data_IF_381502925223
#
_entry.id   IF_381502925223
#
_cell.length_a   1.000
_cell.length_b   1.000
_cell.length_c   1.000
_cell.angle_alpha   90.00
_cell.angle_beta   90.00
_cell.angle_gamma   90.00
#
_symmetry.space_group_name_H-M   'P 1'
#
loop_
_entity.id
_entity.type
_entity.pdbx_description
1 polymer ?
#
# COMPACT_ATOMS: atom_id res chain seq x y z
N UNK A 1 4.81 10.59 4.86
CA UNK A 1 5.07 9.48 5.16
C UNK A 1 4.22 8.15 5.80
N UNK A 2 4.43 6.51 5.54
CA UNK A 2 2.49 5.88 6.03
C UNK A 2 2.94 5.25 6.99
N UNK A 3 2.33 5.02 7.82
CA UNK A 3 2.27 4.01 8.82
C UNK A 3 0.92 2.70 8.33
N UNK A 4 1.84 1.27 8.65
CA UNK A 4 0.94 0.51 8.25
C UNK A 4 1.00 -0.56 9.39
N UNK A 5 0.34 -1.31 9.79
CA UNK A 5 0.27 -2.42 10.76
C UNK A 5 -0.17 -3.99 10.18
N UNK A 6 0.94 -4.86 10.57
CA UNK A 6 0.71 -5.67 9.87
C UNK A 6 0.02 -6.68 11.11
N UNK A 7 -1.09 -7.09 11.05
CA UNK A 7 -2.39 -7.71 11.74
C UNK A 7 -2.03 -9.45 11.41
N UNK A 8 -1.27 -10.36 12.42
CA UNK A 8 -1.44 -11.97 12.30
C UNK A 8 -2.88 -12.35 11.74
N UNK A 9 -2.81 -13.17 10.84
CA UNK A 9 -3.84 -13.88 11.05
C UNK A 9 -3.97 -15.28 12.38
N UNK A 10 -3.07 -15.44 12.93
CA UNK A 10 -2.74 -16.44 14.52
C UNK A 10 -3.35 -15.29 15.93
N UNK A 11 -4.26 -15.67 16.01
CA UNK A 11 -4.88 -14.88 17.25
C UNK A 11 -4.13 -15.29 18.29
N UNK A 12 -2.92 -16.31 18.62
CA UNK A 12 -2.02 -16.04 19.46
C UNK A 12 -0.52 -15.55 19.71
N UNK A 13 -0.57 -14.87 18.16
CA UNK A 13 0.30 -13.49 17.58
C UNK A 13 0.04 -12.15 18.03
N UNK A 14 0.92 -11.20 18.25
CA UNK A 14 0.77 -9.94 18.60
C UNK A 14 1.42 -9.40 16.92
N UNK A 15 0.07 -8.10 16.60
CA UNK A 15 0.50 -7.64 15.16
C UNK A 15 2.22 -6.68 15.92
N UNK A 16 2.27 -5.94 14.93
CA UNK A 16 3.59 -5.19 14.50
C UNK A 16 3.21 -3.65 13.55
N UNK A 17 3.35 -2.38 13.88
CA UNK A 17 3.62 -1.02 13.25
C UNK A 17 4.74 -1.09 12.65
N UNK A 18 4.95 -0.81 11.19
CA UNK A 18 6.00 -0.50 10.71
C UNK A 18 5.77 0.61 9.43
N UNK A 19 6.96 1.24 8.98
CA UNK A 19 6.73 2.07 7.82
C UNK A 19 7.70 1.96 6.82
N UNK A 20 8.30 0.84 6.65
CA UNK A 20 8.99 0.41 6.00
C UNK A 20 9.11 -0.95 5.31
N UNK A 21 9.68 -1.31 4.14
CA UNK A 21 9.89 -2.83 4.00
C UNK A 21 10.70 -3.71 4.88
N UNK A 22 11.65 -2.69 5.22
CA UNK A 22 13.20 -3.28 6.12
C UNK A 22 12.46 -3.63 7.25
N UNK A 23 11.89 -2.72 7.82
CA UNK A 23 11.22 -2.86 9.57
C UNK A 23 10.04 -4.02 9.14
N UNK A 24 9.18 -4.22 8.00
CA UNK A 24 8.25 -5.14 7.68
C UNK A 24 9.17 -6.77 8.21
N UNK A 25 10.20 -6.72 7.09
CA UNK A 25 10.88 -7.80 7.20
C UNK A 25 11.58 -8.36 8.68
N UNK A 26 12.15 -6.99 9.06
CA UNK A 26 13.23 -7.31 10.53
C UNK A 26 11.81 -7.92 11.52
N UNK A 27 10.84 -7.27 11.47
CA UNK A 27 9.75 -7.70 12.77
C UNK A 27 8.93 -8.78 12.51
N UNK A 28 8.29 -9.08 10.97
CA UNK A 28 7.88 -10.51 10.77
C UNK A 28 8.91 -11.67 10.74
N UNK A 29 10.27 -11.44 10.36
CA UNK A 29 11.30 -12.78 10.90
C UNK A 29 11.37 -13.39 11.81
N UNK A 30 11.31 -12.15 13.13
CA UNK A 30 11.13 -12.76 14.94
C UNK A 30 10.12 -12.59 15.28
N UNK A 31 8.89 -11.79 14.56
CA UNK A 31 7.49 -12.33 15.25
C UNK A 31 7.20 -14.12 15.61
N UNK A 32 7.03 -14.26 16.64
CA UNK A 32 6.70 -15.78 17.36
C UNK A 32 5.18 -15.46 17.86
N UNK A 33 4.24 -16.53 17.97
CA UNK A 33 3.27 -16.79 18.54
C UNK A 33 3.75 -17.13 20.10
N UNK A 34 2.59 -17.40 21.01
CA UNK A 34 2.84 -18.08 22.04
C UNK A 34 3.36 -19.12 22.62
N UNK A 35 3.49 -20.18 21.53
CA UNK A 35 4.04 -21.43 21.37
C UNK A 35 5.59 -21.36 20.96
N UNK A 36 6.25 -19.67 20.29
CA UNK A 36 7.33 -19.96 19.95
C UNK A 36 7.44 -20.40 18.58
N UNK A 37 5.99 -20.70 17.64
CA UNK A 37 6.17 -21.08 16.67
C UNK A 37 6.18 -19.52 15.32
N UNK A 38 6.72 -19.39 14.45
CA UNK A 38 6.49 -17.77 13.43
C UNK A 38 5.62 -18.03 13.00
N UNK A 39 5.12 -16.65 12.52
CA UNK A 39 3.94 -16.23 12.34
C UNK A 39 4.03 -16.12 10.63
N UNK A 40 3.34 -16.55 10.15
CA UNK A 40 3.33 -16.59 8.35
C UNK A 40 2.75 -15.31 7.38
N UNK A 41 1.19 -15.09 8.17
CA UNK A 41 0.65 -14.75 7.59
C UNK A 41 0.02 -13.04 8.02
N UNK A 42 0.08 -11.94 7.29
CA UNK A 42 -0.94 -10.84 8.07
C UNK A 42 -1.66 -10.70 6.96
N UNK A 43 -2.58 -9.92 7.77
CA UNK A 43 -3.21 -8.78 7.43
C UNK A 43 -2.55 -7.73 7.20
N UNK A 44 -2.71 -6.64 6.42
CA UNK A 44 -2.13 -5.53 6.24
C UNK A 44 -2.89 -4.34 6.10
N UNK A 45 -3.09 -3.39 7.22
CA UNK A 45 -3.84 -1.86 7.86
C UNK A 45 -3.11 -0.99 7.46
N UNK A 46 -3.91 0.36 7.00
CA UNK A 46 -3.23 1.24 6.77
C UNK A 46 -3.78 1.83 7.98
N UNK A 47 -2.83 2.43 8.29
CA UNK A 47 -3.09 3.17 9.94
C UNK A 47 -3.09 4.94 10.27
N UNK A 48 -1.79 5.36 9.32
CA UNK A 48 -1.53 6.70 9.50
C UNK A 48 -0.63 7.27 7.87
N UNK A 49 -0.85 8.55 7.60
CA UNK A 49 -0.67 9.09 6.67
C UNK A 49 -1.33 10.19 5.27
N UNK A 50 -0.59 10.35 4.71
CA UNK A 50 -1.22 11.43 3.56
C UNK A 50 -2.48 10.56 3.22
N UNK A 51 -3.69 11.80 2.72
CA UNK A 51 -5.03 10.98 2.48
C UNK A 51 -4.62 10.65 1.01
N UNK A 52 -4.05 10.98 -0.07
CA UNK A 52 -3.49 10.35 -1.19
C UNK A 52 -3.15 9.01 -1.25
N UNK A 53 -1.88 8.62 -0.13
CA UNK A 53 -1.20 7.40 -0.09
C UNK A 53 -2.33 6.42 0.72
N UNK A 54 -3.23 6.90 1.63
CA UNK A 54 -4.57 5.96 1.98
C UNK A 54 -5.30 5.69 0.57
N UNK A 55 -5.95 6.37 -0.04
CA UNK A 55 -6.42 6.12 -1.43
C UNK A 55 -5.67 5.40 -1.95
N UNK A 56 -4.34 5.62 -2.14
CA UNK A 56 -3.36 4.39 -2.94
C UNK A 56 -3.75 3.45 -2.31
N UNK A 57 -3.29 2.91 -1.12
CA UNK A 57 -3.74 1.64 -0.63
C UNK A 57 -4.47 1.48 -0.68
N UNK A 58 -5.39 1.71 -0.93
CA UNK A 58 -7.37 1.09 -0.88
C UNK A 58 -7.35 0.42 -2.10
N UNK A 59 -6.62 1.34 -3.24
CA UNK A 59 -7.00 0.63 -4.88
C UNK A 59 -5.70 -0.38 -5.48
N UNK A 60 -4.37 -0.01 -4.69
CA UNK A 60 -3.50 -1.00 -4.58
C UNK A 60 -3.88 -2.29 -4.06
N UNK A 61 -5.17 -2.56 -3.28
CA UNK A 61 -5.25 -3.98 -2.53
C UNK A 61 -4.13 -4.25 -1.43
N UNK A 62 -3.35 -3.31 -1.18
CA UNK A 62 -2.23 -3.78 -0.13
C UNK A 62 -2.01 -5.19 0.49
N UNK A 63 -1.26 -6.15 0.58
CA UNK A 63 -1.08 -6.99 1.18
C UNK A 63 0.46 -7.55 1.22
N UNK A 64 0.76 -8.90 2.32
CA UNK A 64 1.86 -8.76 2.45
C UNK A 64 2.97 -9.30 1.04
N UNK A 65 2.77 -9.01 -0.08
CA UNK A 65 3.48 -9.94 -0.97
C UNK A 65 3.99 -8.67 -1.93
N UNK A 66 2.53 -7.41 -1.59
CA UNK A 66 2.90 -6.31 -2.60
C UNK A 66 3.24 -4.82 -1.79
N UNK A 67 3.73 -5.05 -0.88
CA UNK A 67 3.59 -3.89 0.57
C UNK A 67 5.23 -3.18 -0.29
N UNK A 68 6.39 -3.85 -0.68
CA UNK A 68 7.69 -2.78 -1.45
C UNK A 68 7.19 -2.16 -2.47
N UNK A 69 6.59 -2.80 -3.18
CA UNK A 69 6.24 -1.73 -4.46
C UNK A 69 5.09 -1.32 -3.87
N UNK A 70 4.21 -0.73 -3.03
CA UNK A 70 3.26 -0.22 -2.73
C UNK A 70 4.22 1.16 -2.39
N UNK A 71 5.59 1.16 -0.97
CA UNK A 71 6.06 2.23 -0.26
C UNK A 71 6.95 2.79 -1.29
N UNK A 72 7.41 1.81 -2.66
CA UNK A 72 8.03 2.80 -3.60
C UNK A 72 7.56 3.87 -4.28
N UNK A 73 5.98 3.23 -4.75
CA UNK A 73 4.87 4.25 -5.33
C UNK A 73 4.71 5.06 -4.17
N UNK A 74 4.69 5.31 -3.03
CA UNK A 74 4.70 6.25 -1.87
C UNK A 74 6.01 7.15 -2.18
N UNK A 75 7.06 6.60 -2.52
CA UNK A 75 8.03 7.39 -2.56
C UNK A 75 8.17 7.87 -3.44
N UNK A 76 7.88 7.80 -4.51
CA UNK A 76 8.94 7.98 -5.92
C UNK A 76 7.64 8.37 -6.94
N UNK A 77 6.24 8.12 -6.74
CA UNK A 77 4.92 8.81 -7.72
C UNK A 77 4.61 10.00 -7.05
N UNK A 78 4.91 11.18 -8.09
CA UNK A 78 4.22 12.79 -7.94
C UNK A 78 2.31 12.36 -7.42
N UNK A 79 1.85 13.50 -7.23
CA UNK A 79 0.62 13.30 -6.59
C UNK A 79 -0.17 13.12 -7.58
N UNK A 80 0.16 13.50 -8.74
CA UNK A 80 -0.27 13.50 -9.78
C UNK A 80 -0.36 12.04 -10.21
N UNK A 81 0.88 11.42 -10.49
CA UNK A 81 0.58 9.83 -11.21
C UNK A 81 0.15 8.99 -10.31
N UNK A 82 -0.33 9.44 -8.42
CA UNK A 82 -0.94 8.32 -7.50
C UNK A 82 -2.31 8.96 -8.40
N UNK A 83 -2.45 10.25 -8.30
CA UNK A 83 -3.91 10.52 -8.63
C UNK A 83 -4.47 9.57 -9.94
N UNK A 84 -3.67 9.65 -10.93
CA UNK A 84 -4.16 8.66 -12.47
C UNK A 84 -4.23 7.55 -12.12
N UNK A 85 -3.24 6.65 -11.61
CA UNK A 85 -3.49 5.40 -10.75
C UNK A 85 -5.01 4.93 -10.12
N UNK A 86 -4.74 5.77 -8.92
CA UNK A 86 -6.92 5.48 -8.35
C UNK A 86 -7.67 5.97 -9.51
N UNK A 87 -7.42 7.20 -10.50
CA UNK A 87 -8.66 6.98 -11.09
C UNK A 87 -8.62 5.77 -11.92
N UNK A 88 -7.52 4.86 -13.05
CA UNK A 88 -7.44 3.99 -13.68
C UNK A 88 -8.01 2.75 -13.18
N UNK A 89 -7.87 2.46 -11.78
CA UNK A 89 -8.09 1.43 -11.10
C UNK A 89 -9.02 1.30 -10.47
N UNK A 90 -9.63 2.30 -9.76
CA UNK A 90 -10.22 2.77 -8.90
C UNK A 90 -11.51 2.94 -9.41
N UNK A 91 -12.13 3.45 -10.85
CA UNK A 91 -13.44 3.79 -11.78
C UNK A 91 -13.23 2.88 -12.61
N UNK A 92 -12.03 2.87 -13.29
CA UNK A 92 -12.17 2.10 -14.37
C UNK A 92 -11.82 0.20 -14.45
N UNK A 93 -11.22 -0.29 -13.36
CA UNK A 93 -11.00 -1.59 -12.76
C UNK A 93 -10.34 -2.25 -13.26
N UNK A 94 -8.87 -1.20 -14.17
CA UNK A 94 -7.90 -1.85 -14.72
C UNK A 94 -7.21 -2.69 -13.68
N UNK A 95 -6.77 -4.17 -14.04
CA UNK A 95 -5.47 -4.68 -13.89
C UNK A 95 -4.23 -4.32 -13.87
N UNK A 96 -3.57 -4.62 -12.52
CA UNK A 96 -2.38 -3.94 -13.12
C UNK A 96 -1.27 -4.90 -12.49
N UNK A 97 0.30 -4.75 -12.85
CA UNK A 97 0.94 -5.83 -11.93
C UNK A 97 1.68 -4.63 -11.03
N UNK A 98 1.89 -5.01 -9.29
CA UNK A 98 2.60 -4.34 -8.47
C UNK A 98 3.92 -4.34 -8.92
N UNK A 99 4.79 -5.17 -9.55
CA UNK A 99 6.01 -5.24 -9.67
C UNK A 99 6.78 -4.09 -10.81
N UNK A 100 5.31 -4.26 -11.98
CA UNK A 100 5.72 -3.52 -13.62
C UNK A 100 5.23 -2.13 -13.49
N UNK A 101 3.87 -2.00 -12.55
CA UNK A 101 2.99 -0.98 -12.66
C UNK A 101 3.86 0.68 -13.01
N UNK A 102 3.15 1.26 -13.78
CA UNK A 102 3.73 2.65 -14.52
C UNK A 102 2.52 4.02 -14.23
N UNK A 103 2.45 5.05 -13.35
CA UNK A 103 1.28 5.94 -14.00
C UNK A 103 1.20 6.14 -15.53
N UNK A 104 2.25 6.09 -15.91
CA UNK A 104 2.34 6.15 -17.45
C UNK A 104 1.46 5.18 -18.11
N UNK A 105 1.20 4.02 -17.85
CA UNK A 105 0.74 2.68 -18.62
C UNK A 105 -0.77 3.29 -18.76
N UNK A 106 -1.54 4.34 -17.97
CA UNK A 106 -3.08 4.72 -18.23
C UNK A 106 -2.77 5.85 -18.99
N UNK A 107 -3.86 5.61 -19.68
CA UNK A 107 -4.47 6.58 -20.44
C UNK A 107 -5.27 7.51 -20.08
N UNK A 108 -4.79 8.19 -19.21
CA UNK A 108 -5.80 9.25 -18.11
C UNK A 108 -5.57 10.36 -18.32
N UNK A 109 -6.26 11.32 -19.27
CA UNK A 109 -6.08 12.96 -19.16
C UNK A 109 -7.25 13.54 -17.86
N UNK A 110 -6.77 14.26 -16.65
CA UNK A 110 -6.76 15.13 -16.09
C UNK A 110 -7.28 16.36 -16.32
N UNK A 111 -8.47 16.44 -16.68
CA UNK A 111 -8.97 18.22 -17.06
C UNK A 111 -9.02 18.74 -15.86
N UNK A 112 -8.22 19.86 -15.55
CA UNK A 112 -8.73 20.92 -14.58
C UNK A 112 -9.61 22.04 -15.49
N UNK A 113 -11.35 21.84 -14.81
CA UNK A 113 -11.74 23.16 -15.34
C UNK A 113 -11.74 24.08 -14.17
N UNK A 114 -11.44 24.90 -15.17
CA UNK A 114 -11.52 26.25 -14.32
C UNK A 114 -13.05 26.64 -14.59
N UNK A 115 -13.99 26.94 -13.36
CA UNK A 115 -14.63 27.70 -12.62
C UNK A 115 -14.57 29.35 -12.82
N UNK A 116 -14.51 29.83 -14.05
CA UNK A 116 -14.62 31.20 -14.24
C UNK A 116 -16.19 31.60 -13.23
N UNK A 117 -16.05 32.46 -12.05
CA UNK A 117 -17.25 32.83 -11.20
C UNK A 117 -17.90 34.20 -12.06
#
# INVERSE_FOLDING_TARGET
MTLLHAQPYDLAATGFYFESMEEFTTKANNNRNDYGEPVEEYEIQFIDGDHIDCDLAEFWEINQANIGPYFDACENWSDHDKTVFIIAVGERGYSFDPDAVSASDFDVDICVGTVSL
#
